data_IF_594118269127
#
_entry.id   IF_594118269127
#
_cell.length_a   1.000
_cell.length_b   1.000
_cell.length_c   1.000
_cell.angle_alpha   90.00
_cell.angle_beta   90.00
_cell.angle_gamma   90.00
#
_symmetry.space_group_name_H-M   'P 1'
#
loop_
_entity.id
_entity.type
_entity.pdbx_description
1 polymer ?
#
# COMPACT_ATOMS: atom_id res chain seq x y z
N UNK A 1 8.39 4.22 -1.86
CA UNK A 1 9.07 5.40 -2.42
C UNK A 1 8.93 6.90 -1.24
N UNK A 2 9.56 7.85 -1.72
CA UNK A 2 9.74 8.93 -0.98
C UNK A 2 9.04 9.48 -0.83
N UNK A 3 8.66 11.00 0.43
CA UNK A 3 7.81 11.71 0.94
C UNK A 3 7.41 12.74 -0.57
N UNK A 4 5.86 12.78 -1.01
CA UNK A 4 5.51 13.98 -1.79
C UNK A 4 5.62 12.76 -3.13
N UNK A 5 6.30 12.17 -3.60
CA UNK A 5 6.33 11.36 -5.02
C UNK A 5 4.99 11.21 -5.32
N UNK A 6 3.99 11.15 -4.87
CA UNK A 6 2.64 10.83 -5.15
C UNK A 6 1.73 9.57 -4.73
N UNK A 7 2.18 8.84 -3.87
CA UNK A 7 2.08 7.33 -3.18
C UNK A 7 0.67 7.41 -2.82
N UNK A 8 0.13 8.12 -2.64
CA UNK A 8 -1.21 8.54 -1.57
C UNK A 8 -2.24 8.96 -2.78
N UNK A 9 -1.96 9.79 -3.60
CA UNK A 9 -2.66 10.02 -4.86
C UNK A 9 -2.73 8.76 -5.88
N UNK A 10 -2.06 8.00 -6.22
CA UNK A 10 -1.70 6.56 -6.85
C UNK A 10 -2.82 5.62 -6.28
N UNK A 11 -2.58 5.33 -4.86
CA UNK A 11 -3.88 4.78 -4.27
C UNK A 11 -5.21 5.42 -4.25
N UNK A 12 -5.66 6.86 -4.25
CA UNK A 12 -6.56 7.63 -4.57
C UNK A 12 -7.35 7.06 -5.76
N UNK A 13 -6.40 7.45 -6.62
CA UNK A 13 -6.98 7.29 -8.36
C UNK A 13 -7.12 5.64 -8.40
N UNK A 14 -6.49 4.58 -7.82
CA UNK A 14 -6.83 3.30 -7.87
C UNK A 14 -8.23 3.41 -7.38
N UNK A 15 -8.71 3.86 -6.29
CA UNK A 15 -9.97 3.90 -5.19
C UNK A 15 -10.75 4.17 -6.57
N UNK A 16 -10.47 4.76 -7.06
CA UNK A 16 -11.37 6.28 -7.73
C UNK A 16 -12.08 5.71 -9.50
N UNK A 17 -10.90 5.10 -9.62
CA UNK A 17 -11.13 3.71 -10.73
C UNK A 17 -12.58 2.43 -10.39
N UNK A 18 -12.49 1.88 -9.10
CA UNK A 18 -12.99 0.92 -9.11
C UNK A 18 -14.68 1.62 -9.32
N UNK A 19 -14.95 2.90 -9.54
CA UNK A 19 -16.28 2.69 -10.15
C UNK A 19 -17.18 2.00 -10.82
N UNK A 20 -18.27 1.68 -10.56
CA UNK A 20 -19.19 0.67 -10.85
C UNK A 20 -18.93 -0.83 -11.39
N UNK A 21 -17.55 -1.20 -10.58
CA UNK A 21 -17.07 -2.69 -10.82
C UNK A 21 -17.33 -3.68 -9.39
N UNK A 22 -18.46 -3.21 -8.70
CA UNK A 22 -19.17 -3.79 -7.18
C UNK A 22 -17.88 -4.13 -6.35
N UNK A 23 -16.77 -3.37 -6.33
CA UNK A 23 -15.85 -3.49 -5.22
C UNK A 23 -15.40 -2.90 -4.31
N UNK A 24 -15.79 -3.05 -2.81
CA UNK A 24 -15.59 -2.21 -1.96
C UNK A 24 -14.25 -2.10 -1.23
N UNK A 25 -13.94 -0.76 -1.59
CA UNK A 25 -12.38 -0.11 -0.99
C UNK A 25 -12.39 0.32 0.62
N UNK A 26 -11.48 -0.14 1.03
CA UNK A 26 -10.90 0.45 2.60
C UNK A 26 -9.86 0.76 2.47
N UNK A 27 -9.80 2.50 2.55
CA UNK A 27 -8.56 3.52 2.64
C UNK A 27 -8.20 3.41 3.93
N UNK A 28 -7.08 2.74 4.81
CA UNK A 28 -6.81 2.99 6.08
C UNK A 28 -5.60 3.86 6.34
N UNK A 29 -5.77 4.54 7.08
CA UNK A 29 -4.89 5.80 7.15
C UNK A 29 -4.53 5.53 8.79
N UNK A 30 -2.58 5.39 8.63
CA UNK A 30 -1.96 5.24 9.90
C UNK A 30 -0.91 5.96 10.15
N UNK A 31 -1.00 7.01 11.15
CA UNK A 31 -0.23 7.78 11.98
C UNK A 31 -0.71 9.46 11.15
N UNK A 32 -1.69 9.22 9.84
CA UNK A 32 -1.81 10.82 9.28
C UNK A 32 -2.42 11.65 10.02
N UNK A 33 -2.01 12.82 9.72
CA UNK A 33 -2.80 14.20 10.45
C UNK A 33 -4.57 14.22 10.15
N UNK A 34 -5.18 14.34 10.64
CA UNK A 34 -6.75 15.16 11.03
C UNK A 34 -7.23 15.81 9.41
N UNK A 35 -5.64 16.58 9.28
CA UNK A 35 -6.21 17.04 7.95
C UNK A 35 -6.31 16.95 6.58
N UNK A 36 -5.00 15.20 6.40
CA UNK A 36 -4.92 14.74 5.71
C UNK A 36 -5.56 14.28 5.35
N UNK A 37 -6.52 13.54 6.01
CA UNK A 37 -7.75 12.70 6.29
C UNK A 37 -8.81 13.07 5.88
N UNK A 38 -9.06 13.94 6.44
CA UNK A 38 -10.17 15.46 5.40
C UNK A 38 -9.91 15.63 3.97
N UNK A 39 -8.49 15.84 3.57
CA UNK A 39 -8.57 16.45 2.39
C UNK A 39 -8.76 14.87 1.26
N UNK A 40 -8.21 13.27 1.88
CA UNK A 40 -8.52 12.69 1.33
C UNK A 40 -10.13 12.16 1.21
N UNK A 41 -11.04 12.14 2.46
CA UNK A 41 -12.32 12.63 2.28
C UNK A 41 -13.09 13.54 1.41
N UNK A 42 -12.75 14.51 1.15
CA UNK A 42 -13.10 15.63 0.53
C UNK A 42 -12.83 14.96 -0.98
N UNK A 43 -12.20 14.48 -1.42
CA UNK A 43 -11.47 14.18 -2.45
C UNK A 43 -12.38 12.87 -3.21
N UNK A 44 -12.86 11.85 -2.21
CA UNK A 44 -13.52 10.69 -2.78
C UNK A 44 -14.68 10.96 -2.37
N UNK A 45 -15.35 12.01 -1.81
CA UNK A 45 -16.75 11.97 -1.62
C UNK A 45 -17.14 13.42 -2.98
N UNK A 46 -16.34 14.25 -3.39
CA UNK A 46 -16.28 15.30 -4.44
C UNK A 46 -16.34 14.50 -5.78
N UNK A 47 -15.64 13.08 -5.86
CA UNK A 47 -15.89 12.50 -6.91
C UNK A 47 -16.46 11.09 -7.20
N UNK A 48 -17.55 10.97 -5.64
CA UNK A 48 -18.71 10.22 -5.71
C UNK A 48 -18.21 8.63 -4.91
N UNK A 49 -16.96 8.51 -5.12
CA UNK A 49 -16.03 7.03 -4.28
C UNK A 49 -16.60 7.23 -2.89
N UNK A 50 -17.52 7.57 -1.66
CA UNK A 50 -17.76 7.61 -0.56
C UNK A 50 -18.59 6.08 -1.01
N UNK A 51 -19.64 6.37 -1.71
CA UNK A 51 -20.98 5.63 -1.87
C UNK A 51 -19.76 3.73 -1.73
N UNK A 52 -18.64 3.76 -2.35
CA UNK A 52 -18.61 2.10 -2.10
C UNK A 52 -17.29 2.46 -1.07
N UNK A 53 -16.36 3.39 -0.44
CA UNK A 53 -15.27 3.45 -0.10
C UNK A 53 -15.69 3.21 1.55
N UNK A 54 -14.92 2.92 2.51
CA UNK A 54 -15.05 2.82 3.93
C UNK A 54 -13.06 3.58 4.43
N UNK A 55 -13.03 4.91 5.17
CA UNK A 55 -12.24 5.11 5.92
C UNK A 55 -11.77 4.74 6.99
N UNK A 56 -10.93 3.84 7.60
CA UNK A 56 -10.51 3.52 9.08
C UNK A 56 -9.48 4.62 9.31
N UNK A 57 -9.36 5.22 10.24
CA UNK A 57 -8.35 6.32 10.38
C UNK A 57 -7.68 6.25 11.73
N UNK A 58 -6.25 6.36 12.25
CA UNK A 58 -5.49 6.57 13.31
C UNK A 58 -4.93 7.92 13.01
N UNK A 59 -4.74 8.67 14.16
CA UNK A 59 -4.65 10.25 13.94
C UNK A 59 -2.93 9.76 14.77
N UNK A 60 -1.92 11.19 14.10
CA UNK A 60 -0.44 10.89 14.53
C UNK A 60 -0.64 11.48 15.97
N UNK A 61 -1.44 12.31 16.63
CA UNK A 61 -1.80 12.21 18.03
C UNK A 61 -2.46 11.13 18.72
N UNK A 62 -3.27 9.94 18.25
CA UNK A 62 -3.85 8.81 18.63
C UNK A 62 -2.69 8.02 19.31
N UNK A 63 -2.56 7.74 20.38
CA UNK A 63 -1.93 6.33 21.36
C UNK A 63 -1.80 5.30 20.42
N UNK A 64 -0.13 4.78 20.40
CA UNK A 64 0.44 3.98 19.79
C UNK A 64 -0.39 2.40 19.57
N UNK A 65 -0.89 1.86 20.38
CA UNK A 65 -1.64 0.80 20.31
C UNK A 65 -3.09 0.89 19.56
N UNK A 66 -3.56 2.05 19.29
CA UNK A 66 -4.38 2.19 18.63
C UNK A 66 -4.10 2.28 17.13
N UNK A 67 -2.93 2.58 16.91
CA UNK A 67 -2.25 3.19 15.67
C UNK A 67 -1.87 1.55 15.23
N UNK A 68 -1.44 1.04 16.25
CA UNK A 68 -1.08 -0.51 15.69
C UNK A 68 -1.90 -1.45 15.34
N UNK A 69 -3.46 -1.40 16.22
CA UNK A 69 -4.49 -2.52 16.15
C UNK A 69 -5.05 -1.71 14.61
N UNK A 70 -5.23 -0.34 14.30
CA UNK A 70 -5.71 0.22 13.16
C UNK A 70 -5.92 -0.62 11.59
N UNK A 71 -4.49 -1.01 11.14
CA UNK A 71 -5.03 -1.99 10.15
C UNK A 71 -5.84 -3.41 10.47
N UNK A 72 -5.49 -4.08 11.18
CA UNK A 72 -5.82 -5.53 11.57
C UNK A 72 -7.51 -5.28 11.85
N UNK A 73 -7.89 -3.72 12.69
CA UNK A 73 -9.47 -3.84 12.17
C UNK A 73 -10.21 -3.53 10.95
N UNK A 74 -9.40 -2.82 10.08
CA UNK A 74 -9.64 -2.53 8.74
C UNK A 74 -9.70 -3.94 7.56
N UNK A 75 -8.30 -4.66 7.74
CA UNK A 75 -8.46 -6.22 7.52
C UNK A 75 -9.71 -7.44 8.15
N UNK A 76 -9.97 -6.92 8.94
CA UNK A 76 -11.06 -7.74 10.14
C UNK A 76 -12.29 -7.30 9.18
N UNK A 77 -12.50 -6.21 8.55
CA UNK A 77 -13.65 -5.44 8.03
C UNK A 77 -13.66 -6.33 6.40
N UNK A 78 -12.43 -6.31 6.13
CA UNK A 78 -12.14 -6.89 4.10
C UNK A 78 -12.74 -8.40 4.34
N UNK A 79 -12.37 -8.88 5.65
CA UNK A 79 -12.39 -10.24 5.38
C UNK A 79 -14.12 -10.88 5.68
N UNK A 80 -15.14 -9.61 6.32
CA UNK A 80 -16.41 -10.01 6.75
C UNK A 80 -16.84 -9.88 5.30
N UNK A 81 -16.84 -8.97 4.09
CA UNK A 81 -17.25 -8.73 2.89
C UNK A 81 -16.74 -9.79 1.97
N UNK A 82 -15.55 -10.30 2.02
CA UNK A 82 -15.10 -11.13 1.35
C UNK A 82 -15.90 -12.45 1.66
N UNK A 83 -16.32 -12.87 3.01
CA UNK A 83 -17.16 -14.12 3.71
C UNK A 83 -18.28 -14.09 2.94
N UNK A 84 -18.80 -13.00 2.48
CA UNK A 84 -20.24 -12.49 1.62
C UNK A 84 -20.00 -12.53 0.18
N UNK A 85 -18.91 -13.04 -0.62
CA UNK A 85 -18.01 -13.47 -1.45
C UNK A 85 -17.80 -11.66 -2.43
N UNK A 86 -17.88 -10.43 -1.85
CA UNK A 86 -17.41 -9.65 -2.24
C UNK A 86 -15.83 -9.77 -2.65
N UNK A 87 -15.77 -9.05 -3.43
CA UNK A 87 -14.41 -7.95 -4.09
C UNK A 87 -13.94 -7.04 -3.09
N UNK A 88 -12.82 -6.81 -3.02
CA UNK A 88 -12.44 -5.35 -1.59
C UNK A 88 -11.17 -5.58 -1.50
N UNK A 89 -10.76 -4.14 -2.09
CA UNK A 89 -9.26 -3.48 -2.09
C UNK A 89 -9.05 -2.63 -0.83
N UNK A 90 -7.90 -3.20 -0.41
CA UNK A 90 -7.65 -2.24 1.08
C UNK A 90 -6.22 -1.88 0.91
N UNK A 91 -6.58 -0.46 1.14
CA UNK A 91 -5.16 0.55 0.95
C UNK A 91 -4.14 0.57 2.35
N UNK A 92 -3.48 0.39 2.57
CA UNK A 92 -2.70 0.63 4.11
C UNK A 92 -1.57 1.78 3.90
N UNK A 93 -1.82 2.94 4.22
CA UNK A 93 -0.86 4.05 3.94
C UNK A 93 -0.90 4.59 5.49
N UNK A 94 0.55 4.46 6.25
CA UNK A 94 1.69 3.74 5.48
C UNK A 94 2.31 2.95 6.28
N UNK A 95 2.57 1.29 6.13
CA UNK A 95 3.19 0.06 6.76
C UNK A 95 4.73 0.44 7.71
N UNK A 96 5.43 1.88 7.15
CA UNK A 96 6.30 2.26 7.26
C UNK A 96 6.55 3.05 9.14
N UNK A 97 5.21 3.70 8.69
CA UNK A 97 4.54 4.24 10.04
C UNK A 97 4.18 3.12 11.38
N UNK A 98 3.51 2.44 10.68
CA UNK A 98 2.67 1.19 10.96
C UNK A 98 4.00 0.54 12.01
N UNK A 99 4.83 0.10 11.65
CA UNK A 99 6.26 -0.24 11.99
C UNK A 99 7.02 0.23 13.16
N UNK A 100 7.19 1.95 12.55
CA UNK A 100 8.01 2.51 13.79
C UNK A 100 7.21 2.70 15.28
N UNK A 101 5.70 2.40 14.85
CA UNK A 101 4.95 2.16 16.35
C UNK A 101 4.97 0.84 16.78
N UNK A 102 5.34 -0.10 15.94
CA UNK A 102 5.22 -1.28 16.64
C UNK A 102 6.83 -0.98 17.30
N UNK A 103 7.71 -0.31 16.58
CA UNK A 103 9.59 -0.46 17.41
C UNK A 103 9.12 0.53 18.93
N UNK A 104 8.39 1.87 18.93
CA UNK A 104 8.14 2.59 19.69
C UNK A 104 7.58 1.49 20.98
N UNK A 105 6.29 0.80 20.62
CA UNK A 105 6.01 0.09 21.83
C UNK A 105 6.56 -1.33 22.24
N UNK A 106 7.62 -1.71 21.21
CA UNK A 106 8.62 -2.92 22.03
C UNK A 106 9.71 -2.45 22.86
N UNK A 107 10.02 -1.10 22.53
CA UNK A 107 11.37 -0.21 23.49
C UNK A 107 10.54 0.46 24.35
N UNK A 108 9.57 0.46 24.64
CA UNK A 108 8.62 1.03 26.18
C UNK A 108 8.21 -0.15 26.71
N UNK A 109 8.12 -1.21 26.59
CA UNK A 109 7.97 -2.43 26.68
C UNK A 109 8.93 -3.64 27.03
N UNK A 110 10.57 -3.01 27.27
CA UNK A 110 11.65 -3.39 27.31
C UNK A 110 12.10 -4.51 26.39
N UNK A 111 11.38 -4.70 25.41
CA UNK A 111 11.91 -5.87 24.46
C UNK A 111 13.21 -6.23 23.82
N UNK A 112 14.14 -7.29 23.94
CA UNK A 112 15.19 -7.10 23.02
C UNK A 112 14.74 -6.66 21.97
N UNK A 113 15.56 -5.43 21.68
CA UNK A 113 15.78 -4.94 20.16
C UNK A 113 15.92 -6.17 18.79
N UNK A 114 15.97 -6.36 17.84
CA UNK A 114 16.35 -6.81 16.78
C UNK A 114 16.79 -5.83 15.75
N UNK A 115 16.94 -6.19 14.34
CA UNK A 115 17.34 -5.18 13.41
C UNK A 115 16.75 -3.63 13.46
N UNK A 116 17.76 -2.63 13.27
CA UNK A 116 17.43 -1.89 13.41
C UNK A 116 16.71 -0.89 14.50
N UNK A 117 16.39 -1.88 15.54
CA UNK A 117 15.79 -1.59 16.98
C UNK A 117 14.21 -2.08 16.60
N UNK A 118 13.52 -2.55 15.21
CA UNK A 118 12.48 -2.92 15.30
C UNK A 118 12.15 -4.19 16.28
N UNK A 119 10.88 -4.47 16.36
CA UNK A 119 10.95 -5.65 17.21
C UNK A 119 11.11 -7.31 16.16
N UNK A 120 11.94 -8.46 16.84
CA UNK A 120 12.31 -9.40 15.83
C UNK A 120 11.32 -9.86 14.85
N UNK A 121 9.78 -9.90 15.51
CA UNK A 121 8.53 -10.52 14.97
C UNK A 121 7.76 -9.38 14.01
N UNK A 122 8.60 -8.42 13.13
CA UNK A 122 7.60 -7.27 12.51
C UNK A 122 7.58 -8.10 11.64
N UNK A 123 8.30 -8.92 10.67
CA UNK A 123 8.35 -9.75 10.09
C UNK A 123 6.86 -10.43 9.72
N UNK A 124 6.84 -10.94 10.58
CA UNK A 124 5.68 -12.15 10.59
C UNK A 124 4.64 -10.48 10.89
N UNK A 125 4.10 -9.94 12.02
CA UNK A 125 3.37 -9.02 11.65
C UNK A 125 2.66 -8.71 10.58
N UNK A 126 3.78 -7.71 9.37
CA UNK A 126 3.77 -7.01 8.18
C UNK A 126 2.79 -8.68 7.23
N UNK A 127 3.62 -10.00 7.69
CA UNK A 127 3.46 -11.11 6.29
C UNK A 127 2.48 -11.16 6.73
N UNK A 128 1.22 -11.50 8.23
CA UNK A 128 0.05 -11.68 8.44
C UNK A 128 -0.99 -10.78 8.27
N UNK A 129 -0.65 -9.56 7.87
CA UNK A 129 -1.64 -8.70 7.28
C UNK A 129 -1.84 -8.47 5.67
N UNK A 130 -0.32 -8.89 5.21
CA UNK A 130 -0.67 -9.17 4.05
C UNK A 130 -1.02 -10.00 3.10
N UNK A 131 -0.92 -11.41 3.80
CA UNK A 131 -1.21 -12.54 2.99
C UNK A 131 -2.80 -12.74 3.28
N UNK A 132 -3.39 -11.72 4.22
CA UNK A 132 -5.45 -11.75 4.05
C UNK A 132 -5.10 -11.48 2.48
N UNK A 133 -4.36 -10.91 1.66
CA UNK A 133 -4.46 -10.73 -0.04
C UNK A 133 -4.99 -11.96 -0.53
N UNK A 134 -6.21 -12.28 -1.00
CA UNK A 134 -6.41 -13.73 -1.25
C UNK A 134 -7.34 -13.75 -2.37
N UNK A 135 -7.48 -14.73 -2.88
CA UNK A 135 -9.24 -14.98 -3.94
C UNK A 135 -9.36 -16.05 -3.07
N UNK A 136 -10.77 -15.73 -2.31
CA UNK A 136 -11.34 -16.86 -1.82
C UNK A 136 -11.80 -18.04 -2.68
N UNK A 137 -12.07 -19.36 -2.26
CA UNK A 137 -12.91 -20.40 -3.32
C UNK A 137 -14.39 -20.40 -3.45
N UNK A 138 -14.67 -19.78 -2.24
CA UNK A 138 -16.46 -19.52 -2.71
C UNK A 138 -16.70 -18.16 -3.21
N UNK A 139 -16.09 -17.63 -3.96
CA UNK A 139 -15.81 -16.34 -4.46
C UNK A 139 -15.56 -14.99 -3.52
N UNK A 140 -15.32 -13.93 -4.03
CA UNK A 140 -14.69 -13.15 -3.72
C UNK A 140 -13.25 -13.03 -3.25
N UNK A 141 -12.69 -11.65 -3.12
CA UNK A 141 -11.49 -11.55 -3.04
C UNK A 141 -10.68 -10.45 -2.42
N UNK A 142 -9.65 -10.41 -1.89
CA UNK A 142 -9.41 -9.14 -0.95
C UNK A 142 -7.86 -8.83 -1.61
N UNK A 143 -7.67 -7.51 -2.12
CA UNK A 143 -6.38 -7.36 -2.87
C UNK A 143 -5.90 -6.19 -1.94
N UNK A 144 -4.87 -6.14 -1.55
CA UNK A 144 -4.21 -5.46 -0.45
C UNK A 144 -3.00 -4.47 -1.24
N UNK A 145 -3.16 -3.11 -0.73
CA UNK A 145 -1.77 -1.90 -1.52
C UNK A 145 -1.37 -1.34 -0.47
N UNK A 146 0.08 -1.90 -0.36
CA UNK A 146 0.97 -1.53 1.69
C UNK A 146 1.25 -0.52 0.25
N UNK A 147 1.07 1.11 1.53
CA UNK A 147 1.97 2.23 0.74
C UNK A 147 3.55 1.80 1.94
N UNK A 148 4.87 2.34 1.27
CA UNK A 148 5.64 2.05 2.40
C UNK A 148 6.47 3.35 2.11
N UNK A 149 6.51 4.25 2.69
CA UNK A 149 7.42 5.37 2.78
C UNK A 149 9.42 5.05 2.80
N UNK A 150 9.88 5.33 1.80
CA UNK A 150 11.45 5.47 1.96
C UNK A 150 12.21 6.66 2.08
N UNK A 151 13.43 6.64 2.26
CA UNK A 151 14.29 7.59 2.96
C UNK A 151 15.16 8.03 2.07
N UNK A 152 15.13 8.97 0.97
CA UNK A 152 16.36 9.11 -0.16
C UNK A 152 16.46 7.81 -1.28
N UNK A 153 15.04 7.54 -1.61
CA UNK A 153 15.04 6.52 -2.54
C UNK A 153 15.65 4.98 -2.21
N UNK A 154 15.59 4.76 -1.18
CA UNK A 154 16.44 3.86 -0.35
C UNK A 154 15.45 2.45 -0.30
N UNK A 155 15.12 2.07 -1.66
CA UNK A 155 14.73 0.79 -1.08
C UNK A 155 14.91 -0.69 -0.41
N UNK A 156 16.04 -0.26 0.11
CA UNK A 156 17.14 -1.50 0.63
C UNK A 156 17.12 -1.54 1.90
N UNK A 157 16.15 -0.58 2.63
CA UNK A 157 15.73 -0.17 4.12
C UNK A 157 14.78 -1.26 4.52
N UNK A 158 15.20 -2.10 5.79
CA UNK A 158 14.71 -3.07 6.30
C UNK A 158 13.37 -3.20 6.23
N UNK A 159 12.63 -2.34 6.53
CA UNK A 159 10.61 -2.06 6.38
C UNK A 159 10.57 -2.34 4.79
N UNK A 160 11.63 -1.68 4.05
CA UNK A 160 10.77 -1.83 2.37
C UNK A 160 11.26 -3.20 1.94
N UNK A 161 12.19 -3.46 2.49
CA UNK A 161 12.58 -5.04 1.97
C UNK A 161 11.90 -6.55 2.26
N UNK A 162 11.34 -6.14 3.45
CA UNK A 162 10.44 -7.06 3.79
C UNK A 162 8.77 -6.98 3.77
N UNK A 163 8.69 -6.22 3.53
CA UNK A 163 7.15 -5.72 2.60
C UNK A 163 7.41 -5.77 1.12
N UNK A 164 9.06 -5.74 0.14
CA UNK A 164 9.05 -6.45 -1.15
C UNK A 164 9.06 -7.75 -1.34
N UNK A 165 9.34 -8.51 -0.05
CA UNK A 165 9.42 -9.74 -0.11
C UNK A 165 8.17 -10.72 0.24
N UNK A 166 7.43 -9.86 0.90
CA UNK A 166 5.86 -10.65 1.16
C UNK A 166 5.23 -10.35 0.20
N UNK A 167 4.82 -9.27 -0.58
CA UNK A 167 4.06 -9.06 -1.64
C UNK A 167 4.69 -9.81 -2.95
N UNK A 168 3.44 -9.83 -3.99
CA UNK A 168 3.65 -9.76 -5.00
C UNK A 168 4.57 -9.18 -6.53
N UNK A 169 4.70 -7.79 -5.88
CA UNK A 169 5.34 -6.95 -6.75
C UNK A 169 5.79 -5.57 -6.04
N UNK A 170 5.69 -4.88 -7.04
CA UNK A 170 6.18 -3.35 -5.87
C UNK A 170 6.39 -2.24 -6.99
N UNK A 171 5.45 -1.07 -6.86
CA UNK A 171 5.41 0.11 -7.62
C UNK A 171 6.79 0.91 -7.25
N UNK A 172 7.97 1.57 -7.23
CA UNK A 172 8.87 2.08 -6.88
C UNK A 172 8.54 3.88 -7.96
N UNK A 173 8.51 4.70 -6.66
CA UNK A 173 8.10 6.08 -7.03
C UNK A 173 9.44 7.06 -6.70
N UNK A 174 9.89 7.67 -7.74
CA UNK A 174 11.50 8.65 -7.51
C UNK A 174 10.99 9.73 -7.59
N UNK A 175 12.03 10.50 -6.64
CA UNK A 175 11.69 11.75 -6.05
C UNK A 175 12.27 12.47 -7.40
N UNK A 176 13.28 11.72 -7.93
CA UNK A 176 14.09 12.76 -8.92
C UNK A 176 13.25 12.46 -10.34
N UNK A 177 12.26 11.92 -10.64
CA UNK A 177 11.61 11.43 -11.89
C UNK A 177 10.33 12.63 -11.40
N UNK A 178 9.94 12.78 -10.01
CA UNK A 178 8.79 13.82 -9.78
C UNK A 178 9.40 15.15 -9.92
N UNK A 179 10.63 15.72 -9.70
CA UNK A 179 11.59 16.64 -9.80
C UNK A 179 11.30 17.33 -11.39
N UNK A 180 11.37 16.11 -12.31
CA UNK A 180 11.79 16.28 -13.95
C UNK A 180 10.25 16.79 -14.72
N UNK A 181 9.22 16.62 -13.27
CA UNK A 181 7.88 16.80 -13.85
C UNK A 181 7.16 15.31 -14.48
N UNK A 182 7.81 14.12 -14.43
CA UNK A 182 7.39 12.97 -14.83
C UNK A 182 6.13 12.70 -14.22
N UNK A 183 5.03 12.81 -13.98
CA UNK A 183 3.72 12.06 -13.39
C UNK A 183 2.64 10.70 -14.30
N UNK A 184 2.72 9.85 -13.36
CA UNK A 184 2.95 9.30 -12.33
C UNK A 184 4.93 9.14 -12.19
N UNK A 185 5.24 9.41 -10.86
CA UNK A 185 7.12 9.95 -10.93
C UNK A 185 7.23 8.33 -10.92
N UNK A 186 6.88 7.28 -11.63
CA UNK A 186 7.48 6.02 -11.52
C UNK A 186 8.65 5.55 -12.03
N UNK A 187 9.42 4.22 -10.97
CA UNK A 187 10.47 4.32 -11.15
C UNK A 187 10.69 2.87 -12.41
N UNK A 188 10.96 2.61 -13.57
CA UNK A 188 10.28 1.17 -14.23
C UNK A 188 11.70 0.59 -14.28
N UNK A 189 12.56 0.77 -13.89
CA UNK A 189 13.41 -0.12 -13.83
C UNK A 189 13.52 -1.13 -12.55
N UNK A 190 13.05 -0.22 -11.54
CA UNK A 190 12.75 -0.77 -9.92
C UNK A 190 11.68 -1.45 -9.51
N UNK A 191 10.57 -0.99 -10.93
CA UNK A 191 9.06 -1.47 -10.50
C UNK A 191 9.27 -3.10 -11.58
N UNK A 192 8.56 -3.82 -10.29
CA UNK A 192 8.80 -5.31 -10.67
C UNK A 192 7.37 -6.18 -9.97
N UNK A 193 7.13 -6.95 -11.04
CA UNK A 193 5.94 -8.09 -10.65
C UNK A 193 6.38 -9.39 -10.63
N UNK A 194 5.99 -10.03 -9.83
CA UNK A 194 6.48 -11.57 -9.37
C UNK A 194 5.43 -12.47 -10.36
N UNK A 195 4.16 -12.03 -10.49
CA UNK A 195 3.33 -12.63 -10.84
C UNK A 195 3.38 -12.67 -12.80
N UNK A 196 3.95 -11.03 -13.10
CA UNK A 196 4.54 -11.08 -14.28
C UNK A 196 3.36 -10.76 -15.46
N UNK A 197 3.07 -11.78 -16.67
CA UNK A 197 2.12 -11.77 -17.44
C UNK A 197 1.29 -12.63 -16.99
N UNK A 198 1.12 -13.51 -15.79
CA UNK A 198 -0.24 -14.36 -15.94
C UNK A 198 -1.41 -13.90 -16.24
N UNK A 199 -1.82 -12.74 -15.45
CA UNK A 199 -3.31 -12.56 -15.47
C UNK A 199 -3.35 -11.27 -16.65
N UNK A 200 -2.39 -10.55 -17.31
CA UNK A 200 -2.69 -9.87 -18.95
C UNK A 200 -3.34 -10.93 -19.74
N UNK A 201 -4.13 -9.60 -20.57
CA UNK A 201 -4.33 -10.41 -21.93
C UNK A 201 -3.21 -10.66 -22.82
N UNK A 202 -3.86 -11.16 -24.05
CA UNK A 202 -2.64 -11.77 -24.85
C UNK A 202 -2.08 -10.48 -25.47
N UNK A 203 -3.01 -9.48 -25.66
CA UNK A 203 -2.38 -8.15 -25.94
C UNK A 203 -1.63 -7.68 -25.60
N UNK A 204 -1.54 -7.10 -24.37
CA UNK A 204 -0.43 -6.97 -23.37
C UNK A 204 0.68 -7.50 -23.31
N UNK A 205 0.70 -8.97 -23.21
CA UNK A 205 1.49 -10.09 -22.84
C UNK A 205 2.51 -9.22 -24.24
N UNK A 206 1.90 -9.35 -25.74
CA UNK A 206 3.13 -9.26 -26.61
C UNK A 206 3.28 -7.33 -26.62
N UNK A 207 2.82 -6.80 -26.57
CA UNK A 207 3.10 -4.98 -26.28
C UNK A 207 4.17 -4.74 -25.42
N UNK A 208 3.62 -4.97 -23.81
CA UNK A 208 4.26 -4.88 -22.60
C UNK A 208 6.03 -5.10 -22.65
N UNK A 209 6.06 -6.23 -23.01
CA UNK A 209 7.90 -5.58 -23.18
C UNK A 209 8.84 -5.12 -23.68
N UNK A 210 8.22 -4.98 -25.29
CA UNK A 210 8.96 -4.04 -26.18
C UNK A 210 9.26 -2.57 -25.58
N UNK A 211 7.46 -2.13 -25.44
CA UNK A 211 7.62 -0.74 -25.04
C UNK A 211 8.36 -0.26 -23.55
N UNK A 212 8.21 -1.32 -22.58
CA UNK A 212 9.42 -1.43 -21.48
C UNK A 212 10.73 -1.27 -21.84
N UNK A 213 10.82 -1.85 -22.77
CA UNK A 213 12.71 -1.73 -23.28
C UNK A 213 13.08 -0.52 -23.86
N UNK A 214 11.84 -0.48 -24.67
CA UNK A 214 12.41 1.20 -25.47
C UNK A 214 12.26 2.12 -24.65
N UNK A 215 11.39 2.00 -23.34
CA UNK A 215 11.35 2.94 -22.03
C UNK A 215 12.18 3.53 -21.67
N UNK A 216 13.06 2.12 -21.13
CA UNK A 216 13.95 2.39 -20.15
C UNK A 216 15.41 2.63 -21.06
N UNK A 217 14.88 2.08 -22.36
CA UNK A 217 16.93 2.65 -23.29
C UNK A 217 16.29 4.68 -23.36
N UNK A 218 15.30 4.88 -23.55
CA UNK A 218 14.81 6.28 -23.74
C UNK A 218 15.46 7.20 -21.88
N UNK A 219 15.13 6.32 -21.02
CA UNK A 219 15.85 7.12 -19.73
C UNK A 219 17.04 6.97 -19.13
N UNK A 220 17.78 6.00 -19.72
CA UNK A 220 19.16 6.19 -19.94
C UNK A 220 20.08 7.38 -20.68
#
# INVERSE_FOLDING_TARGET
GDKKTGKTQIALDTILNQRGEDIICIYVAIGKTKKEVKDIYSQLLCRGAMEYTIIVAAFNDDCAPVLQSTPYAALSIAETYLREGKDVLVVLDDLKRHADVCREIALLMEKTPGRDAYPPDIFYAHSRMLELGCQHKNGGSITVLPICETKGGDITDFISTNIISITDGQIVLSAKNFEKGQKPAINYGLSVSRLGGAVQTAALKKAGPPIRRELLAYLE
#
